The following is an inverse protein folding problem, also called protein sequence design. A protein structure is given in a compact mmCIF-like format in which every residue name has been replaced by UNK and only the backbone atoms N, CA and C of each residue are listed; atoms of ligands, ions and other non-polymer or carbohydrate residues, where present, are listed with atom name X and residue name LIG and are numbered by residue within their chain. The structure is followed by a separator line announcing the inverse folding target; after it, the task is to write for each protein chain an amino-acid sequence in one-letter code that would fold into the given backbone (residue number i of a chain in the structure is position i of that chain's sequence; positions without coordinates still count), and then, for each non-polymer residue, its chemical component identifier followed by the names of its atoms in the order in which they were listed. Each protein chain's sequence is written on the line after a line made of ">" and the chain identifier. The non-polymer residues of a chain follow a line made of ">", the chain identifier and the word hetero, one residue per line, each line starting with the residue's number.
data_IF_190186390535
#
_entry.id   IF_190186390535
#
_cell.length_a   1.000
_cell.length_b   1.000
_cell.length_c   1.000
_cell.angle_alpha   90.00
_cell.angle_beta   90.00
_cell.angle_gamma   90.00
#
_symmetry.space_group_name_H-M   'P 1'
#
loop_
_entity.id
_entity.type
_entity.pdbx_description
1 polymer ?
#
# COMPACT_ATOMS: atom_id res chain seq x y z
N UNK A 1 -45.46 15.41 7.29
CA UNK A 1 -43.86 16.13 7.78
C UNK A 1 -43.14 15.46 8.33
N UNK A 2 -41.37 15.01 8.22
CA UNK A 2 -40.38 14.53 8.64
C UNK A 2 -39.96 15.21 10.18
N UNK A 3 -40.41 14.69 11.16
CA UNK A 3 -39.61 14.87 12.73
C UNK A 3 -38.79 15.66 12.20
N UNK A 4 -38.34 16.95 13.01
CA UNK A 4 -36.96 17.55 12.68
C UNK A 4 -35.87 16.61 13.84
N UNK A 5 -36.34 15.68 14.53
CA UNK A 5 -35.35 14.59 15.27
C UNK A 5 -35.02 13.63 14.53
N UNK A 6 -35.83 13.16 13.66
CA UNK A 6 -35.43 12.49 12.34
C UNK A 6 -34.35 12.38 11.40
N UNK A 7 -34.89 14.27 10.96
CA UNK A 7 -33.72 15.00 10.30
C UNK A 7 -32.34 14.61 10.96
N UNK A 8 -32.07 14.93 12.00
CA UNK A 8 -30.58 15.12 12.81
C UNK A 8 -30.08 13.63 13.23
N UNK A 9 -30.99 12.91 13.28
CA UNK A 9 -30.76 11.68 13.66
C UNK A 9 -30.01 10.62 12.03
N UNK A 10 -30.88 11.82 10.95
CA UNK A 10 -29.95 10.97 9.47
C UNK A 10 -28.80 11.69 8.87
N UNK A 11 -28.38 12.91 9.57
CA UNK A 11 -27.62 13.82 9.26
C UNK A 11 -26.25 13.16 10.11
N UNK A 12 -26.60 12.48 11.38
CA UNK A 12 -25.39 11.98 12.24
C UNK A 12 -25.11 10.52 11.53
N UNK A 13 -26.15 9.84 10.98
CA UNK A 13 -25.87 8.55 10.51
C UNK A 13 -24.56 8.87 9.05
N UNK A 14 -24.78 9.74 8.83
CA UNK A 14 -24.19 10.37 7.33
C UNK A 14 -22.88 10.45 7.17
N UNK A 15 -22.68 11.80 8.44
CA UNK A 15 -21.53 12.15 8.97
C UNK A 15 -20.87 11.85 10.13
N UNK A 16 -20.87 10.92 10.59
CA UNK A 16 -20.29 9.72 11.28
C UNK A 16 -19.12 9.15 11.19
N UNK A 17 -19.08 8.34 9.57
CA UNK A 17 -17.74 7.96 8.89
C UNK A 17 -17.07 8.67 8.43
N UNK A 18 -17.34 10.12 8.11
CA UNK A 18 -16.38 10.90 7.80
C UNK A 18 -15.02 11.45 9.08
N UNK A 19 -15.45 11.25 10.08
CA UNK A 19 -14.37 11.42 11.04
C UNK A 19 -13.21 10.23 11.04
N UNK A 20 -13.98 9.37 10.36
CA UNK A 20 -12.57 8.21 10.12
C UNK A 20 -11.65 7.85 8.80
N UNK A 21 -12.01 8.72 8.19
CA UNK A 21 -10.95 9.24 7.14
C UNK A 21 -9.62 9.90 6.97
N UNK A 22 -9.43 10.39 8.14
CA UNK A 22 -8.29 11.46 9.09
C UNK A 22 -7.55 9.85 9.84
N UNK A 23 -6.68 9.05 8.50
CA UNK A 23 -5.72 8.33 8.47
C UNK A 23 -4.59 8.81 9.55
N UNK A 24 -3.08 8.05 9.96
CA UNK A 24 -2.27 8.53 10.37
C UNK A 24 -1.05 9.36 10.00
N UNK A 25 -2.06 10.03 9.15
CA UNK A 25 -1.59 11.92 8.18
C UNK A 25 -1.44 13.05 9.26
N UNK A 26 -1.56 12.80 10.38
CA UNK A 26 -1.77 13.46 11.55
C UNK A 26 -0.55 13.34 12.50
N UNK A 27 0.45 12.05 12.51
CA UNK A 27 1.78 11.76 12.81
C UNK A 27 2.70 12.54 12.70
N UNK A 28 2.84 13.75 13.37
CA UNK A 28 3.85 14.93 13.17
C UNK A 28 5.09 14.25 12.75
N UNK A 29 5.79 14.31 11.91
CA UNK A 29 7.46 13.82 11.38
C UNK A 29 7.84 15.42 11.43
N UNK A 30 8.91 15.42 11.78
CA UNK A 30 9.59 16.54 11.56
C UNK A 30 10.01 16.85 9.94
N UNK A 31 10.01 18.02 9.45
CA UNK A 31 10.63 18.06 8.01
C UNK A 31 12.41 17.52 7.44
N UNK A 32 12.54 17.52 8.94
CA UNK A 32 14.47 17.43 8.71
C UNK A 32 14.73 15.47 9.19
N UNK A 33 13.85 14.85 9.68
CA UNK A 33 13.21 13.49 9.93
C UNK A 33 13.42 12.90 8.59
N UNK A 34 12.93 13.51 7.54
CA UNK A 34 12.75 12.60 6.17
C UNK A 34 14.02 12.20 5.65
N UNK A 35 15.04 12.96 5.86
CA UNK A 35 16.20 12.85 5.54
C UNK A 35 16.35 10.93 5.74
N UNK A 36 16.23 10.78 7.07
CA UNK A 36 16.75 9.41 7.57
C UNK A 36 15.80 8.24 7.01
N UNK A 37 14.72 8.69 6.25
CA UNK A 37 13.90 7.74 5.63
C UNK A 37 14.74 7.54 4.03
N UNK A 38 15.47 8.28 3.40
CA UNK A 38 16.01 8.74 2.41
C UNK A 38 17.22 7.66 1.82
N UNK A 39 17.53 7.63 3.48
CA UNK A 39 19.01 6.50 3.02
C UNK A 39 18.42 5.24 2.27
N UNK A 40 19.72 4.93 1.58
CA UNK A 40 19.60 3.92 0.38
C UNK A 40 19.21 2.54 1.24
N UNK A 41 19.64 2.31 2.46
CA UNK A 41 19.38 0.96 3.19
C UNK A 41 18.03 1.24 3.34
N UNK A 42 16.83 2.42 3.87
CA UNK A 42 15.60 2.11 3.76
C UNK A 42 14.99 1.99 2.29
N UNK A 43 15.41 2.06 1.50
CA UNK A 43 14.83 2.09 0.06
C UNK A 43 14.39 0.47 0.20
N UNK A 44 13.16 0.33 -0.41
CA UNK A 44 12.77 -0.68 -1.26
C UNK A 44 13.63 -2.28 -1.38
N UNK A 45 14.66 -1.82 -2.32
CA UNK A 45 15.68 -2.92 -2.79
C UNK A 45 17.22 -2.24 -2.45
N UNK A 46 17.06 -2.30 -1.42
CA UNK A 46 18.48 -1.76 -0.88
C UNK A 46 20.16 -2.54 -1.69
N UNK A 47 19.82 -3.52 -2.08
CA UNK A 47 20.63 -4.49 -2.71
C UNK A 47 19.76 -4.95 -3.84
N UNK A 48 19.84 -4.07 -5.37
CA UNK A 48 19.19 -4.26 -6.09
C UNK A 48 19.47 -5.45 -6.98
N UNK A 49 21.22 -6.05 -7.37
CA UNK A 49 21.36 -6.94 -7.99
C UNK A 49 21.08 -8.32 -7.39
N UNK A 50 20.79 -8.49 -5.84
CA UNK A 50 20.59 -9.59 -4.89
C UNK A 50 19.21 -9.77 -4.95
N UNK A 51 18.54 -9.05 -5.50
CA UNK A 51 16.64 -9.26 -5.48
C UNK A 51 16.83 -8.95 -6.79
N UNK A 52 17.65 -9.10 -7.54
CA UNK A 52 17.62 -9.64 -9.20
C UNK A 52 17.92 -11.13 -9.61
N UNK A 53 18.77 -11.40 -8.99
CA UNK A 53 19.13 -12.52 -8.53
C UNK A 53 17.96 -13.98 -8.00
N UNK A 54 17.44 -13.21 -7.10
CA UNK A 54 16.37 -13.71 -6.64
C UNK A 54 15.20 -13.69 -7.12
N UNK A 55 14.76 -12.79 -7.83
CA UNK A 55 13.36 -12.65 -8.60
C UNK A 55 13.72 -14.05 -9.62
N UNK A 56 15.12 -13.82 -10.32
CA UNK A 56 15.59 -15.60 -11.18
C UNK A 56 15.33 -16.23 -11.10
N UNK A 57 15.62 -16.85 -9.66
CA UNK A 57 15.75 -18.14 -8.89
C UNK A 57 14.84 -18.39 -8.40
N UNK A 58 13.19 -17.48 -8.01
CA UNK A 58 11.88 -17.67 -7.58
C UNK A 58 11.27 -17.76 -9.22
N UNK A 59 11.57 -17.00 -10.32
CA UNK A 59 10.92 -16.93 -11.54
C UNK A 59 11.31 -18.54 -11.79
N UNK A 60 12.37 -18.83 -11.79
CA UNK A 60 12.69 -20.21 -12.46
C UNK A 60 12.20 -21.66 -11.47
N UNK A 61 11.50 -21.47 -10.30
CA UNK A 61 10.66 -22.60 -9.53
C UNK A 61 9.26 -22.18 -9.57
N UNK A 62 8.66 -21.02 -9.83
CA UNK A 62 7.50 -20.64 -9.71
C UNK A 62 6.74 -20.06 -10.95
N UNK A 63 7.48 -19.95 -11.63
CA UNK A 63 6.98 -19.36 -13.06
C UNK A 63 5.36 -19.57 -13.78
N UNK A 64 5.33 -20.85 -13.19
CA UNK A 64 4.09 -21.68 -13.05
C UNK A 64 2.95 -20.98 -12.64
N UNK A 65 3.17 -19.98 -11.73
CA UNK A 65 1.88 -19.25 -10.35
C UNK A 65 2.42 -18.49 -11.09
N UNK A 66 2.58 -17.17 -12.02
CA UNK A 66 3.14 -16.14 -11.52
C UNK A 66 4.12 -15.68 -10.73
N UNK A 67 5.12 -15.04 -11.14
CA UNK A 67 6.14 -14.24 -10.48
C UNK A 67 6.02 -12.37 -10.43
N UNK A 68 6.73 -12.33 -9.48
CA UNK A 68 6.63 -10.54 -9.23
C UNK A 68 6.46 -9.65 -10.63
N UNK A 69 6.50 -9.96 -11.33
CA UNK A 69 6.48 -9.11 -12.71
C UNK A 69 5.41 -9.49 -13.50
N UNK A 70 4.91 -8.44 -14.07
CA UNK A 70 3.82 -8.24 -15.26
C UNK A 70 4.59 -9.19 -16.50
N UNK A 71 3.86 -10.39 -16.66
CA UNK A 71 4.37 -11.42 -17.85
C UNK A 71 4.67 -13.02 -17.32
N UNK A 72 4.62 -13.14 -15.80
CA UNK A 72 5.48 -14.38 -15.44
C UNK A 72 4.06 -15.53 -15.30
N UNK A 73 3.26 -15.31 -15.50
CA UNK A 73 2.28 -16.87 -14.91
C UNK A 73 1.53 -17.33 -15.70
N UNK A 74 2.21 -18.85 -15.75
CA UNK A 74 1.18 -19.58 -16.85
C UNK A 74 2.25 -20.88 -17.28
N UNK A 75 2.14 -21.83 -17.95
CA UNK A 75 2.71 -22.80 -18.46
C UNK A 75 4.00 -22.79 -19.02
N UNK A 76 4.62 -21.78 -18.97
CA UNK A 76 6.12 -21.05 -19.70
C UNK A 76 5.98 -20.91 -20.76
N UNK A 77 4.74 -20.57 -21.46
CA UNK A 77 4.85 -20.12 -22.73
C UNK A 77 4.93 -18.51 -23.20
N UNK A 78 5.55 -18.47 -23.43
CA UNK A 78 5.63 -16.40 -24.02
C UNK A 78 6.40 -16.92 -25.56
#
# INVERSE_FOLDING_TARGET
>A
MKSPRARHCRLLILLLPLTFLGGCATMDVQPWDRDLLAEEAMSFSPEPMITAIDNHIYFSKEGSTGGQEVGGGGCGCN
#
